data_IF_760714769314
#
_entry.id   IF_760714769314
#
_cell.length_a   1.000
_cell.length_b   1.000
_cell.length_c   1.000
_cell.angle_alpha   90.00
_cell.angle_beta   90.00
_cell.angle_gamma   90.00
#
_symmetry.space_group_name_H-M   'P 1'
#
loop_
_entity.id
_entity.type
_entity.pdbx_description
1 polymer ?
#
# COMPACT_ATOMS: atom_id res chain seq x y z
N UNK A 1 -7.03 1.99 -0.44
CA UNK A 1 -6.29 0.88 0.40
C UNK A 1 -6.65 0.36 0.73
N UNK A 2 -7.03 -1.19 1.10
CA UNK A 2 -7.79 -2.08 1.95
C UNK A 2 -7.57 -3.04 2.84
N UNK A 3 -8.03 -3.42 3.97
CA UNK A 3 -7.10 -4.20 4.50
C UNK A 3 -8.79 -4.66 5.09
N UNK A 4 -9.00 -6.28 5.01
CA UNK A 4 -10.02 -6.72 5.85
C UNK A 4 -11.53 -5.53 5.27
N UNK A 5 -12.53 -4.71 6.38
CA UNK A 5 -13.47 -4.38 5.98
C UNK A 5 -13.00 -2.61 5.99
N UNK A 6 -11.77 -2.30 6.51
CA UNK A 6 -11.20 -0.92 6.28
C UNK A 6 -10.09 -0.18 4.97
N UNK A 7 -10.72 0.55 4.76
CA UNK A 7 -10.36 0.99 3.61
C UNK A 7 -10.14 2.58 3.98
N UNK A 8 -8.89 3.09 3.37
CA UNK A 8 -8.11 3.93 3.40
C UNK A 8 -7.07 4.63 2.02
N UNK A 9 -7.21 6.19 2.07
CA UNK A 9 -6.61 6.79 1.16
C UNK A 9 -5.10 6.60 1.28
N UNK A 10 -4.48 5.66 0.05
CA UNK A 10 -3.11 5.61 0.13
C UNK A 10 -2.38 6.52 0.03
N UNK A 11 -2.71 8.17 0.07
CA UNK A 11 -1.76 9.54 0.03
C UNK A 11 -1.84 10.06 1.22
N UNK A 12 -2.56 9.03 1.63
CA UNK A 12 -2.52 10.26 3.81
C UNK A 12 -1.73 9.25 4.39
N UNK A 13 -0.38 8.89 4.92
CA UNK A 13 0.65 8.21 5.78
C UNK A 13 -0.48 8.12 7.50
N UNK A 14 -1.58 9.35 7.81
CA UNK A 14 -2.03 8.85 8.90
C UNK A 14 -3.03 7.66 8.33
N UNK A 15 -3.95 7.84 7.86
CA UNK A 15 -4.46 6.62 7.02
C UNK A 15 -4.09 5.34 7.12
N UNK A 16 -2.54 5.38 6.50
CA UNK A 16 -1.84 3.87 6.60
C UNK A 16 -1.62 3.52 7.41
N UNK A 17 -1.22 4.33 8.57
CA UNK A 17 -1.01 3.66 9.95
C UNK A 17 -2.12 3.47 10.60
N UNK A 18 -3.62 3.83 10.55
CA UNK A 18 -4.20 3.06 11.22
C UNK A 18 -4.90 2.00 10.89
N UNK A 19 -4.73 1.80 9.65
CA UNK A 19 -4.54 0.39 8.86
C UNK A 19 -3.74 -1.20 10.02
N UNK A 20 -2.60 -0.63 10.83
CA UNK A 20 -2.27 -1.31 11.50
C UNK A 20 -1.87 -2.42 10.81
N UNK A 21 -0.99 -1.80 9.55
CA UNK A 21 -0.36 -3.43 8.44
C UNK A 21 1.08 -3.54 9.05
N UNK A 22 1.46 -4.89 9.54
CA UNK A 22 2.23 -5.47 9.57
C UNK A 22 3.17 -6.17 8.29
N UNK A 23 4.02 -6.65 8.48
CA UNK A 23 4.62 -7.05 7.18
C UNK A 23 3.82 -8.72 7.46
N UNK A 24 3.78 -8.86 5.98
CA UNK A 24 2.89 -10.32 5.70
C UNK A 24 1.43 -10.35 5.86
N UNK A 25 0.98 -8.79 5.85
CA UNK A 25 -0.61 -8.96 5.71
C UNK A 25 -0.63 -8.29 4.34
N UNK A 26 -1.83 -9.34 3.84
CA UNK A 26 -2.61 -8.77 2.24
C UNK A 26 -3.57 -7.96 2.44
N UNK A 27 -3.11 -7.12 1.51
CA UNK A 27 -3.55 -5.69 1.28
C UNK A 27 -4.23 -5.74 -0.06
N UNK A 28 -5.07 -5.30 -0.24
CA UNK A 28 -5.70 -4.49 -1.66
C UNK A 28 -5.70 -2.66 -1.83
N UNK A 29 -4.70 -2.88 -3.09
CA UNK A 29 -4.57 -1.32 -3.78
C UNK A 29 -5.52 -1.40 -5.34
N UNK A 30 -6.14 -0.22 -5.08
CA UNK A 30 -7.19 0.14 -5.91
C UNK A 30 -6.76 1.28 -6.23
N UNK A 31 -6.57 2.21 -7.93
CA UNK A 31 -6.40 3.65 -8.09
C UNK A 31 -7.38 3.86 -9.28
N UNK A 32 -7.31 5.29 -9.03
CA UNK A 32 -8.30 5.13 -10.91
C UNK A 32 -7.82 6.36 -11.45
N UNK A 33 -7.99 6.66 -12.41
CA UNK A 33 -7.34 7.82 -13.04
C UNK A 33 -6.12 7.49 -14.38
N UNK A 34 -5.66 8.36 -15.75
CA UNK A 34 -4.99 8.22 -16.17
C UNK A 34 -3.48 6.93 -16.32
N UNK A 35 -3.04 6.98 -15.23
CA UNK A 35 -1.93 6.80 -14.55
C UNK A 35 -2.11 5.69 -13.48
N UNK A 36 -3.29 4.86 -13.19
CA UNK A 36 -4.01 4.46 -12.40
C UNK A 36 -3.06 2.91 -12.42
N UNK A 37 -2.69 2.00 -13.49
CA UNK A 37 -2.10 1.04 -13.16
C UNK A 37 -0.63 1.15 -13.37
N UNK A 38 0.26 2.46 -13.52
CA UNK A 38 1.74 2.85 -13.23
C UNK A 38 1.07 3.01 -11.25
N UNK A 39 1.08 3.66 -11.15
CA UNK A 39 1.05 4.19 -9.91
C UNK A 39 0.48 2.73 -9.19
N UNK A 40 -0.67 2.03 -9.43
CA UNK A 40 -0.76 0.41 -8.59
C UNK A 40 0.66 0.08 -8.41
N UNK A 41 1.20 -0.33 -9.68
CA UNK A 41 2.65 -1.15 -10.07
C UNK A 41 3.58 -0.42 -9.24
N UNK A 42 3.95 0.97 -9.33
CA UNK A 42 4.79 1.57 -8.37
C UNK A 42 4.96 1.10 -6.92
N UNK A 43 3.24 1.52 -6.48
CA UNK A 43 2.61 1.15 -4.86
C UNK A 43 3.30 0.03 -4.73
N UNK A 44 2.72 -1.28 -5.24
CA UNK A 44 2.83 -2.34 -4.95
C UNK A 44 4.39 -2.88 -5.04
N UNK A 45 5.48 -2.25 -6.17
CA UNK A 45 6.79 -2.55 -5.83
C UNK A 45 7.69 -2.31 -4.13
N UNK A 46 6.84 -0.74 -4.12
CA UNK A 46 7.17 0.09 -2.87
C UNK A 46 6.76 -0.49 -1.77
N UNK A 47 5.48 -1.46 -1.78
CA UNK A 47 5.27 -2.06 -0.06
C UNK A 47 5.59 -3.10 -0.45
N UNK A 48 6.11 -4.17 -0.84
CA UNK A 48 6.04 -5.52 -1.14
C UNK A 48 7.69 -5.62 -1.51
N UNK A 49 8.71 -4.32 -1.16
CA UNK A 49 10.16 -4.82 -1.03
C UNK A 49 10.32 -4.77 0.59
N UNK A 50 10.54 -5.67 0.86
CA UNK A 50 11.61 -5.99 2.22
C UNK A 50 13.20 -5.15 1.90
N UNK A 51 13.05 -3.99 2.13
CA UNK A 51 14.16 -3.59 2.68
C UNK A 51 15.19 -4.45 3.61
N UNK A 52 15.70 -4.59 2.30
CA UNK A 52 17.48 -5.35 2.49
C UNK A 52 18.35 -4.78 3.27
N UNK A 53 17.59 -4.83 4.97
CA UNK A 53 18.16 -3.61 6.25
C UNK A 53 19.57 -5.06 5.72
N UNK A 54 20.51 -4.54 5.05
CA UNK A 54 21.71 -5.54 5.46
C UNK A 54 22.79 -4.62 4.62
N UNK A 55 23.65 -3.43 4.99
CA UNK A 55 24.91 -3.27 5.27
C UNK A 55 25.29 -2.60 6.42
#
# INVERSE_FOLDING_TARGET
MEKDEKKVNAKSIMGIMSLAISTGTEVHISAEGSDAEQAVNALVTLVSKEELENQ
#
